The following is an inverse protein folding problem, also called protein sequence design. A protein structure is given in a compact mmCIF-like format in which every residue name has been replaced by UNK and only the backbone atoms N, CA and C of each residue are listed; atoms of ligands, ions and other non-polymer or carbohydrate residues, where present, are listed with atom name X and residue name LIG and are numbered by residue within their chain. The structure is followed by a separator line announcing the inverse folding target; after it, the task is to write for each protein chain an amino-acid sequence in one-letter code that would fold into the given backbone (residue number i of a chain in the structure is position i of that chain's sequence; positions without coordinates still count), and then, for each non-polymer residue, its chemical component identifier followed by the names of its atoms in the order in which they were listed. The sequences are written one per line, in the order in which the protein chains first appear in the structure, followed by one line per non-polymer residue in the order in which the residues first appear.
data_IF_453674820288
#
_entry.id   IF_453674820288
#
_cell.length_a   1.000
_cell.length_b   1.000
_cell.length_c   1.000
_cell.angle_alpha   90.00
_cell.angle_beta   90.00
_cell.angle_gamma   90.00
#
_symmetry.space_group_name_H-M   'P 1'
#
loop_
_entity.id
_entity.type
_entity.pdbx_description
1 polymer ?
#
# COMPACT_ATOMS: atom_id res chain seq x y z
N UNK A 1 -41.20 -30.20 70.17
CA UNK A 1 -39.91 -29.37 69.54
C UNK A 1 -40.20 -30.21 68.22
N UNK A 2 -40.29 -29.31 67.16
CA UNK A 2 -40.53 -29.58 65.95
C UNK A 2 -39.09 -28.74 64.99
N UNK A 3 -38.17 -29.29 64.84
CA UNK A 3 -37.31 -28.91 64.08
C UNK A 3 -37.35 -28.40 62.44
N UNK A 4 -37.32 -27.92 62.04
CA UNK A 4 -37.38 -27.19 60.60
C UNK A 4 -36.03 -26.80 60.00
N UNK A 5 -36.43 -28.27 59.13
CA UNK A 5 -34.82 -27.91 58.15
C UNK A 5 -35.25 -27.20 57.22
N UNK A 6 -34.53 -25.81 56.75
CA UNK A 6 -34.29 -24.86 55.49
C UNK A 6 -33.59 -25.83 54.66
N UNK A 7 -34.08 -26.07 53.64
CA UNK A 7 -32.89 -26.12 52.14
C UNK A 7 -32.80 -25.05 51.51
N UNK A 8 -31.25 -25.00 51.36
CA UNK A 8 -30.91 -24.09 50.44
C UNK A 8 -31.03 -24.62 49.29
N UNK A 9 -31.58 -24.27 47.96
CA UNK A 9 -31.26 -24.42 46.84
C UNK A 9 -30.64 -23.21 46.52
N UNK A 10 -29.28 -23.64 46.12
CA UNK A 10 -28.17 -22.90 45.86
C UNK A 10 -28.52 -22.75 43.98
N UNK A 11 -28.91 -21.79 43.44
CA UNK A 11 -28.99 -21.79 41.92
C UNK A 11 -28.43 -21.74 41.42
N UNK A 12 -27.10 -22.48 41.01
CA UNK A 12 -26.12 -22.10 39.65
C UNK A 12 -26.20 -21.30 38.52
N UNK A 13 -26.10 -20.18 38.64
CA UNK A 13 -25.99 -19.34 37.03
C UNK A 13 -24.64 -20.00 36.44
N UNK A 14 -24.70 -21.14 35.69
CA UNK A 14 -23.98 -21.76 34.85
C UNK A 14 -23.61 -20.00 33.25
N UNK A 15 -23.49 -19.43 33.58
CA UNK A 15 -23.01 -18.66 32.34
C UNK A 15 -22.68 -19.55 31.40
N UNK A 16 -22.69 -19.96 30.08
CA UNK A 16 -22.74 -20.57 29.19
C UNK A 16 -21.88 -19.55 28.23
N UNK A 17 -20.42 -19.61 28.19
CA UNK A 17 -19.31 -18.90 27.46
C UNK A 17 -20.04 -19.59 26.03
N UNK A 18 -20.76 -19.20 25.00
CA UNK A 18 -20.68 -19.99 23.53
C UNK A 18 -19.29 -19.05 23.21
N UNK A 19 -18.74 -20.74 22.94
CA UNK A 19 -18.25 -19.88 21.63
C UNK A 19 -17.93 -19.80 20.67
N UNK A 20 -17.50 -18.63 20.23
CA UNK A 20 -17.27 -17.99 19.00
C UNK A 20 -17.02 -18.63 17.59
N UNK A 21 -17.10 -19.74 17.45
CA UNK A 21 -16.59 -20.76 16.73
C UNK A 21 -16.73 -19.53 15.15
N UNK A 22 -16.50 -19.84 14.36
CA UNK A 22 -16.49 -19.52 13.13
C UNK A 22 -17.11 -20.53 12.40
N UNK A 23 -18.19 -19.86 11.77
CA UNK A 23 -19.24 -20.91 11.03
C UNK A 23 -18.53 -21.49 9.31
N UNK A 24 -17.78 -22.52 9.25
CA UNK A 24 -17.43 -22.91 8.41
C UNK A 24 -17.99 -23.40 7.55
N UNK A 25 -19.39 -23.57 7.90
CA UNK A 25 -19.99 -24.76 6.68
C UNK A 25 -20.92 -24.15 5.60
N UNK A 26 -20.38 -23.04 5.67
CA UNK A 26 -20.51 -22.21 4.26
C UNK A 26 -19.68 -21.84 3.64
N UNK A 27 -19.73 -21.05 2.71
CA UNK A 27 -18.85 -20.27 1.95
C UNK A 27 -18.44 -19.49 2.76
N UNK A 28 -17.79 -18.21 2.87
CA UNK A 28 -17.24 -17.00 3.35
C UNK A 28 -18.16 -15.88 2.29
N UNK A 29 -18.44 -15.01 2.97
CA UNK A 29 -19.35 -13.54 1.92
C UNK A 29 -17.84 -13.03 0.75
N UNK A 30 -18.53 -12.60 -0.22
CA UNK A 30 -17.35 -11.79 -0.87
C UNK A 30 -16.57 -10.88 -0.28
N UNK A 31 -15.17 -11.04 -0.38
CA UNK A 31 -14.48 -9.67 0.13
C UNK A 31 -14.64 -8.38 -0.37
N UNK A 32 -14.23 -7.32 -0.31
CA UNK A 32 -14.35 -5.83 -0.83
C UNK A 32 -13.17 -5.28 -0.84
N UNK A 33 -12.52 -5.33 -1.55
CA UNK A 33 -11.52 -4.49 -2.27
C UNK A 33 -11.62 -2.90 -1.38
N UNK A 34 -10.18 -2.64 -1.13
CA UNK A 34 -9.77 -1.30 -0.84
C UNK A 34 -9.82 -0.48 -2.15
N UNK A 35 -10.64 0.76 -2.48
CA UNK A 35 -10.42 1.71 -3.82
C UNK A 35 -9.42 2.58 -2.98
N UNK A 36 -8.61 3.07 -4.25
CA UNK A 36 -7.94 3.88 -4.10
C UNK A 36 -8.74 5.49 -3.75
N UNK A 37 -8.16 6.21 -2.90
CA UNK A 37 -9.14 7.57 -2.28
C UNK A 37 -8.11 8.77 -2.96
N UNK A 38 -8.90 9.62 -3.44
CA UNK A 38 -7.57 11.07 -3.79
C UNK A 38 -6.96 11.40 -2.65
N UNK A 39 -5.91 12.00 -2.96
CA UNK A 39 -5.08 12.17 -1.65
C UNK A 39 -4.40 10.81 -1.05
N UNK A 40 -4.55 9.72 -1.59
CA UNK A 40 -3.97 8.45 -0.81
C UNK A 40 -1.95 8.42 -1.17
N UNK A 41 -2.09 8.96 -1.89
CA UNK A 41 -0.59 9.32 -2.48
C UNK A 41 0.30 10.42 -1.66
N UNK A 42 -0.56 11.37 -0.57
CA UNK A 42 -0.29 12.06 -0.11
C UNK A 42 -0.17 11.43 1.69
N UNK A 43 -0.38 10.58 1.97
CA UNK A 43 -0.34 9.83 3.23
C UNK A 43 1.34 8.76 3.48
N UNK A 44 1.36 8.73 4.45
CA UNK A 44 2.23 7.50 4.79
C UNK A 44 1.99 6.24 4.26
N UNK A 45 0.40 5.58 4.36
CA UNK A 45 0.02 4.57 4.21
C UNK A 45 -0.38 4.15 2.61
N UNK A 46 -0.34 5.36 1.89
CA UNK A 46 -0.69 5.04 0.66
C UNK A 46 -1.64 4.19 -0.04
N UNK A 47 -3.25 4.48 1.08
CA UNK A 47 -4.25 3.11 1.10
C UNK A 47 -4.89 3.24 -0.28
N UNK A 48 -5.12 1.77 -1.12
CA UNK A 48 -5.73 1.13 -2.16
C UNK A 48 -4.99 0.66 -3.09
N UNK A 49 -5.44 0.41 -4.16
CA UNK A 49 -4.44 -0.06 -5.19
C UNK A 49 -3.55 0.63 -5.42
N UNK A 50 -1.95 0.40 -5.61
CA UNK A 50 -1.19 1.64 -6.02
C UNK A 50 0.34 0.56 -6.68
N UNK A 51 0.53 1.41 -7.30
CA UNK A 51 2.33 1.10 -7.59
C UNK A 51 3.02 0.69 -6.33
N UNK A 52 4.05 0.13 -6.53
CA UNK A 52 5.35 0.04 -5.61
C UNK A 52 6.81 0.18 -5.95
N UNK A 53 7.13 1.07 -4.66
CA UNK A 53 8.40 1.41 -4.82
C UNK A 53 9.24 0.83 -4.61
N UNK A 54 9.84 -0.32 -5.68
CA UNK A 54 10.73 -1.36 -6.26
C UNK A 54 11.43 -1.10 -7.23
N UNK A 55 12.45 -1.41 -8.11
CA UNK A 55 13.29 -2.07 -9.02
C UNK A 55 11.86 -2.16 -9.88
N UNK A 56 11.55 -3.81 -9.67
CA UNK A 56 10.48 -4.26 -10.76
C UNK A 56 9.70 -3.59 -11.15
N UNK A 57 8.23 -3.76 -11.39
CA UNK A 57 7.27 -2.94 -12.04
C UNK A 57 6.36 -4.43 -11.18
N UNK A 58 5.42 -3.48 -10.31
CA UNK A 58 4.78 -3.89 -9.30
C UNK A 58 3.44 -3.33 -8.94
N UNK A 59 2.79 -3.75 -8.80
CA UNK A 59 1.24 -3.50 -7.81
C UNK A 59 0.97 -4.03 -6.96
N UNK A 60 0.23 -3.19 -5.92
CA UNK A 60 -0.59 -3.40 -4.05
C UNK A 60 -1.66 -3.34 -4.69
N UNK A 61 -2.69 -4.17 -4.17
CA UNK A 61 -3.86 -4.36 -4.02
C UNK A 61 -3.88 -4.26 -2.26
N UNK A 62 -4.90 -4.24 -2.16
CA UNK A 62 -5.75 -4.39 -0.48
C UNK A 62 -6.80 -4.47 -0.50
N UNK A 63 -7.51 -4.98 0.77
CA UNK A 63 -8.86 -5.33 0.81
C UNK A 63 -9.13 -5.51 2.29
N UNK A 64 -10.77 -5.09 2.57
CA UNK A 64 -10.81 -5.12 3.87
C UNK A 64 -10.75 -6.37 4.78
N UNK A 65 -11.09 -6.33 5.56
CA UNK A 65 -10.44 -7.39 6.69
C UNK A 65 -12.04 -8.20 6.22
N UNK A 66 -12.03 -9.58 6.60
CA UNK A 66 -13.63 -10.10 6.81
C UNK A 66 -13.63 -10.76 8.29
N UNK A 67 -14.93 -10.43 8.80
CA UNK A 67 -14.90 -11.13 10.10
C UNK A 67 -14.31 -12.26 10.38
N UNK A 68 -14.13 -12.38 11.58
CA UNK A 68 -13.50 -13.36 12.29
C UNK A 68 -14.03 -15.04 12.21
N UNK A 69 -15.63 -14.63 11.88
CA UNK A 69 -16.80 -15.03 12.44
C UNK A 69 -17.08 -16.31 10.67
N UNK A 70 -16.63 -15.28 10.09
CA UNK A 70 -16.30 -15.78 8.72
C UNK A 70 -15.60 -17.32 8.32
N UNK A 71 -14.67 -17.62 9.25
CA UNK A 71 -13.57 -18.78 9.10
C UNK A 71 -12.53 -18.46 7.92
N UNK A 72 -12.39 -17.08 7.87
CA UNK A 72 -11.50 -17.09 6.31
C UNK A 72 -10.36 -17.94 6.70
N UNK A 73 -9.58 -18.62 6.01
CA UNK A 73 -8.02 -19.18 5.73
C UNK A 73 -7.10 -18.80 5.21
N UNK A 74 -8.37 -18.31 3.60
CA UNK A 74 -7.18 -17.68 2.95
C UNK A 74 -8.19 -16.77 1.92
N UNK A 75 -7.01 -15.91 0.93
CA UNK A 75 -7.64 -15.00 -0.33
C UNK A 75 -6.91 -15.56 -1.40
N UNK A 76 -7.42 -15.77 -2.16
CA UNK A 76 -6.98 -15.99 -4.06
C UNK A 76 -7.43 -14.73 -4.90
N UNK A 77 -5.95 -14.63 -5.32
CA UNK A 77 -5.71 -13.11 -6.05
C UNK A 77 -5.94 -13.91 -7.49
N UNK A 78 -7.12 -13.14 -8.29
CA UNK A 78 -6.95 -13.06 -9.42
C UNK A 78 -6.99 -11.52 -10.20
N UNK A 79 -6.16 -11.68 -11.66
CA UNK A 79 -5.76 -10.69 -12.32
C UNK A 79 -6.09 -10.82 -13.71
N UNK A 80 -6.76 -9.61 -14.79
CA UNK A 80 -6.98 -9.68 -16.30
C UNK A 80 -6.27 -8.35 -16.51
N UNK A 81 -6.30 -8.83 -17.81
CA UNK A 81 -5.93 -7.27 -19.12
C UNK A 81 -7.70 -6.89 -19.42
N UNK A 82 -8.60 -7.77 -19.53
CA UNK A 82 -9.50 -7.98 -19.96
C UNK A 82 -10.84 -8.24 -18.48
N UNK A 83 -11.76 -6.80 -17.99
CA UNK A 83 -12.84 -7.11 -17.26
C UNK A 83 -13.71 -7.67 -17.28
N UNK A 84 -14.03 -7.74 -18.86
CA UNK A 84 -15.75 -8.82 -19.43
C UNK A 84 -15.22 -9.97 -19.12
N UNK A 85 -16.23 -10.83 -18.18
CA UNK A 85 -16.59 -11.88 -17.66
C UNK A 85 -14.92 -12.63 -16.48
N UNK A 86 -15.22 -13.31 -15.78
CA UNK A 86 -14.82 -14.51 -14.48
C UNK A 86 -13.50 -14.99 -15.55
N UNK A 87 -13.63 -15.47 -16.41
CA UNK A 87 -13.32 -16.65 -17.35
C UNK A 87 -11.39 -15.54 -18.21
N UNK A 88 -12.01 -14.28 -18.27
CA UNK A 88 -10.44 -13.64 -18.54
C UNK A 88 -9.67 -13.75 -17.71
N UNK A 89 -9.61 -13.82 -15.88
CA UNK A 89 -8.70 -13.58 -14.74
C UNK A 89 -8.65 -14.54 -14.60
N UNK A 90 -7.28 -14.86 -14.66
CA UNK A 90 -6.19 -15.75 -14.42
C UNK A 90 -5.63 -15.78 -12.73
N UNK A 91 -5.75 -16.82 -11.97
CA UNK A 91 -5.00 -16.76 -10.76
C UNK A 91 -3.66 -16.74 -10.45
N UNK A 92 -3.18 -15.73 -9.91
CA UNK A 92 -1.96 -15.01 -9.72
C UNK A 92 -1.11 -15.66 -8.26
N UNK A 93 -1.95 -15.77 -7.41
CA UNK A 93 -1.77 -16.30 -6.14
C UNK A 93 -2.43 -16.42 -5.10
N UNK A 94 -2.07 -16.73 -3.97
CA UNK A 94 -3.58 -16.60 -2.65
C UNK A 94 -1.96 -15.67 -1.50
N UNK A 95 -3.21 -15.31 -0.32
CA UNK A 95 -2.55 -14.83 1.15
C UNK A 95 -3.40 -15.69 2.07
N UNK A 96 -2.87 -16.04 2.77
CA UNK A 96 -2.96 -16.51 3.88
C UNK A 96 -3.25 -15.67 4.94
N UNK A 97 -4.71 -16.04 5.76
CA UNK A 97 -5.22 -15.43 6.69
C UNK A 97 -4.84 -15.29 8.27
N UNK A 98 -3.85 -15.49 8.54
CA UNK A 98 -3.26 -16.14 10.06
C UNK A 98 -3.57 -14.72 11.02
N UNK A 99 -2.77 -13.50 10.27
CA UNK A 99 -3.14 -12.56 11.03
C UNK A 99 -3.67 -11.65 10.42
N UNK A 100 -3.79 -10.24 11.55
CA UNK A 100 -5.38 -9.38 11.15
C UNK A 100 -4.53 -8.39 10.24
N UNK A 101 -3.90 -8.60 10.03
CA UNK A 101 -2.81 -7.59 8.76
C UNK A 101 -2.56 -7.72 7.37
N UNK A 102 -3.41 -9.06 7.18
CA UNK A 102 -2.38 -10.13 5.95
C UNK A 102 -3.89 -9.74 4.74
N UNK A 103 -4.37 -8.35 4.26
CA UNK A 103 -5.32 -7.60 3.67
C UNK A 103 -4.59 -7.09 2.37
N UNK A 104 -3.03 -7.64 1.88
CA UNK A 104 -2.32 -7.00 1.01
C UNK A 104 -1.82 -7.55 0.38
N UNK A 105 -1.64 -7.79 -1.43
CA UNK A 105 -1.07 -8.79 -2.01
C UNK A 105 -0.33 -7.52 -2.44
N UNK A 106 0.98 -7.95 -3.17
CA UNK A 106 1.92 -7.39 -4.08
C UNK A 106 2.44 -8.26 -5.54
N UNK A 107 1.66 -8.28 -6.51
CA UNK A 107 1.66 -8.65 -8.03
C UNK A 107 2.89 -8.07 -8.27
N UNK A 108 3.97 -9.25 -8.46
CA UNK A 108 5.16 -8.83 -9.10
C UNK A 108 5.35 -9.60 -10.68
N UNK A 109 4.27 -10.20 -11.26
CA UNK A 109 4.15 -10.84 -11.85
C UNK A 109 4.39 -11.04 -13.62
N UNK A 110 5.51 -10.47 -14.12
CA UNK A 110 5.62 -9.61 -15.67
C UNK A 110 5.01 -8.52 -15.68
N UNK A 111 4.56 -7.54 -14.74
CA UNK A 111 3.82 -6.25 -14.83
C UNK A 111 4.61 -5.24 -16.36
N UNK A 112 3.43 -5.15 -17.10
CA UNK A 112 4.26 -4.14 -18.46
C UNK A 112 3.10 -2.26 -18.06
N UNK A 113 4.57 -1.65 -18.46
CA UNK A 113 3.85 -0.53 -18.40
C UNK A 113 2.82 -0.06 -19.58
N UNK A 114 2.13 1.13 -19.43
CA UNK A 114 0.75 1.47 -20.00
C UNK A 114 -0.14 0.40 -20.62
N UNK A 115 -0.47 -0.85 -19.20
CA UNK A 115 -0.89 -1.82 -19.61
C UNK A 115 -2.12 -1.27 -18.24
N UNK A 116 -3.43 -2.26 -18.50
CA UNK A 116 -4.46 -1.87 -17.65
C UNK A 116 -4.46 -3.18 -16.83
N UNK A 117 -4.41 -3.79 -15.32
CA UNK A 117 -4.62 -4.72 -14.65
C UNK A 117 -5.83 -4.26 -13.90
N UNK A 118 -6.67 -5.28 -14.14
CA UNK A 118 -7.77 -5.58 -13.34
C UNK A 118 -7.60 -6.59 -12.16
N UNK A 119 -8.22 -6.77 -11.10
CA UNK A 119 -7.41 -7.40 -9.97
C UNK A 119 -9.42 -7.49 -9.08
N UNK A 120 -9.70 -8.73 -8.86
CA UNK A 120 -10.82 -9.33 -7.67
C UNK A 120 -9.80 -10.76 -7.09
N UNK A 121 -10.58 -10.64 -6.11
CA UNK A 121 -10.30 -11.86 -4.85
C UNK A 121 -11.28 -12.62 -4.60
N UNK A 122 -11.00 -13.51 -4.32
CA UNK A 122 -12.15 -14.79 -3.24
C UNK A 122 -11.67 -14.57 -1.78
N UNK A 123 -12.69 -15.22 -0.60
CA UNK A 123 -11.78 -15.76 0.27
C UNK A 123 -12.37 -17.40 0.15
N UNK A 124 -11.15 -17.99 0.91
CA UNK A 124 -11.88 -19.51 1.08
C UNK A 124 -11.23 -19.98 2.41
N UNK A 125 -12.68 -20.65 3.25
CA UNK A 125 -12.18 -21.02 4.58
C UNK A 125 -11.64 -22.67 4.69
N UNK A 126 -11.62 -23.03 6.01
CA UNK A 126 -10.74 -24.37 6.42
C UNK A 126 -10.97 -25.56 5.30
N UNK A 127 -12.40 -25.14 5.36
CA UNK A 127 -13.27 -26.37 4.36
C UNK A 127 -13.00 -26.44 2.92
N UNK A 128 -12.04 -25.51 2.31
CA UNK A 128 -12.07 -24.99 1.28
C UNK A 128 -13.23 -24.74 0.18
N UNK A 129 -14.42 -24.00 1.22
CA UNK A 129 -14.94 -23.18 0.32
C UNK A 129 -14.93 -22.35 0.16
N UNK A 130 -14.80 -21.82 -1.56
CA UNK A 130 -14.80 -20.38 -1.76
C UNK A 130 -16.15 -19.17 -2.03
N UNK A 131 -15.44 -17.79 -1.41
CA UNK A 131 -16.48 -17.09 -1.73
C UNK A 131 -17.22 -16.53 -3.46
N UNK A 132 -18.34 -15.85 -3.46
CA UNK A 132 -18.36 -14.89 -4.54
C UNK A 132 -17.10 -14.28 -4.79
N UNK A 133 -16.71 -13.95 -6.20
CA UNK A 133 -15.54 -12.55 -6.39
C UNK A 133 -16.04 -11.36 -5.56
N UNK A 134 -15.06 -10.63 -5.23
CA UNK A 134 -14.92 -9.29 -4.85
C UNK A 134 -15.13 -8.06 -6.02
N UNK A 135 -15.62 -7.25 -5.45
CA UNK A 135 -15.70 -6.00 -6.58
C UNK A 135 -14.34 -5.91 -7.04
N UNK A 136 -14.45 -5.23 -7.95
CA UNK A 136 -12.92 -5.01 -8.95
C UNK A 136 -12.26 -3.63 -8.70
N UNK A 137 -11.02 -3.60 -8.77
CA UNK A 137 -9.92 -2.67 -8.70
C UNK A 137 -9.27 -2.88 -9.63
N UNK A 138 -8.96 -1.40 -10.86
CA UNK A 138 -7.74 -1.69 -11.32
C UNK A 138 -6.70 -0.82 -11.53
N UNK A 139 -5.30 -1.05 -11.95
CA UNK A 139 -4.18 0.14 -11.89
C UNK A 139 -3.40 -0.17 -13.33
N UNK A 140 -3.00 0.89 -13.91
CA UNK A 140 -2.19 1.20 -15.03
C UNK A 140 -0.70 1.69 -14.35
N UNK A 141 -0.10 0.94 -14.78
CA UNK A 141 1.45 1.61 -14.57
C UNK A 141 2.22 2.38 -15.63
N UNK A 142 2.68 3.84 -14.91
CA UNK A 142 3.50 4.22 -16.04
C UNK A 142 4.88 4.52 -15.56
N UNK A 143 6.13 4.29 -16.45
CA UNK A 143 7.36 4.69 -16.59
C UNK A 143 7.77 5.10 -15.34
N UNK A 144 8.82 4.51 -14.48
CA UNK A 144 9.19 4.84 -13.54
C UNK A 144 10.36 6.33 -13.34
N UNK A 145 10.12 7.59 -12.60
CA UNK A 145 10.93 8.14 -12.56
C UNK A 145 12.30 7.77 -12.05
N UNK A 146 13.28 8.13 -12.18
CA UNK A 146 14.87 7.69 -11.56
C UNK A 146 15.69 8.85 -10.66
N UNK A 147 15.63 8.40 -9.32
CA UNK A 147 15.95 9.48 -8.15
C UNK A 147 17.86 9.20 -8.73
N UNK A 148 18.16 10.87 -8.76
CA UNK A 148 19.76 11.08 -9.03
C UNK A 148 20.23 11.16 -7.57
N UNK A 149 20.60 12.67 -7.61
CA UNK A 149 21.60 12.92 -5.86
C UNK A 149 19.68 13.61 -5.24
N UNK A 150 19.89 13.38 -3.34
CA UNK A 150 21.12 13.15 -3.16
C UNK A 150 21.78 11.45 -2.72
N UNK A 151 22.83 10.98 -2.64
CA UNK A 151 22.40 9.96 -2.43
C UNK A 151 23.93 9.54 -1.88
N UNK A 152 23.76 9.03 -0.54
CA UNK A 152 24.56 8.83 0.89
C UNK A 152 24.89 9.98 1.53
N UNK A 153 26.17 10.38 1.95
CA UNK A 153 26.05 11.52 2.96
C UNK A 153 26.50 12.81 2.40
N UNK A 154 25.86 13.94 2.69
CA UNK A 154 25.43 15.11 2.10
C UNK A 154 26.36 16.24 3.66
N UNK A 155 27.44 16.68 3.03
CA UNK A 155 27.85 17.99 4.50
C UNK A 155 27.51 18.65 4.18
N UNK A 156 27.25 19.69 5.04
CA UNK A 156 26.61 20.72 5.11
C UNK A 156 26.20 21.78 4.42
N UNK A 157 25.40 21.21 3.84
CA UNK A 157 24.47 21.86 2.68
C UNK A 157 23.70 23.33 3.39
N UNK A 158 23.86 24.42 2.25
CA UNK A 158 22.97 25.54 2.71
C UNK A 158 21.65 25.45 1.73
N UNK A 159 21.75 24.52 0.87
CA UNK A 159 20.96 24.03 0.34
C UNK A 159 20.84 22.63 -0.57
N UNK A 160 20.11 22.18 -0.88
CA UNK A 160 19.84 20.35 -1.55
C UNK A 160 19.14 20.49 -2.23
N UNK A 161 19.32 20.56 -3.89
CA UNK A 161 18.49 19.82 -4.87
C UNK A 161 18.29 18.33 -5.22
N UNK A 162 17.42 17.82 -4.80
CA UNK A 162 17.08 16.62 -5.53
C UNK A 162 16.81 16.18 -6.99
N UNK A 163 17.56 15.63 -7.44
CA UNK A 163 17.38 15.45 -8.93
C UNK A 163 17.12 14.49 -9.28
N UNK A 164 16.37 14.04 -10.10
CA UNK A 164 15.63 12.93 -11.11
C UNK A 164 15.34 12.66 -12.24
N UNK A 165 15.28 11.70 -12.81
CA UNK A 165 15.06 11.78 -14.49
C UNK A 165 13.83 11.11 -14.56
N UNK A 166 12.87 11.73 -15.49
CA UNK A 166 11.70 11.14 -16.06
C UNK A 166 11.75 10.30 -17.27
N UNK A 167 11.50 9.43 -17.64
CA UNK A 167 11.48 8.86 -19.09
C UNK A 167 10.79 9.42 -20.15
N UNK A 168 11.15 9.65 -21.37
CA UNK A 168 10.54 10.38 -22.32
C UNK A 168 9.21 10.62 -22.69
N UNK A 169 8.60 9.01 -22.35
CA UNK A 169 7.41 8.30 -22.92
C UNK A 169 6.58 8.13 -21.67
N UNK A 170 6.76 9.26 -20.25
CA UNK A 170 6.19 9.11 -19.14
C UNK A 170 5.11 9.30 -19.40
N UNK A 171 5.27 11.11 -19.68
CA UNK A 171 3.99 12.02 -19.71
C UNK A 171 3.05 12.52 -18.86
N UNK A 172 4.06 12.98 -17.79
CA UNK A 172 3.67 12.81 -16.46
C UNK A 172 2.50 13.70 -16.59
N UNK A 173 1.45 14.17 -15.56
CA UNK A 173 0.67 15.50 -15.33
C UNK A 173 1.47 16.04 -14.50
N UNK A 174 1.93 15.45 -13.30
CA UNK A 174 2.99 15.69 -12.21
C UNK A 174 3.53 14.84 -11.58
N UNK A 175 4.25 15.12 -10.71
CA UNK A 175 4.91 14.02 -9.06
C UNK A 175 4.59 14.68 -8.09
N UNK A 176 4.56 13.88 -7.18
CA UNK A 176 5.32 13.87 -5.86
C UNK A 176 6.49 13.33 -5.17
N UNK A 177 6.93 14.65 -4.86
CA UNK A 177 8.02 14.12 -4.03
C UNK A 177 8.07 14.32 -2.44
N UNK A 178 8.90 12.89 -1.92
CA UNK A 178 8.85 12.39 -0.85
C UNK A 178 9.97 12.27 0.13
N UNK A 179 9.94 12.46 1.55
CA UNK A 179 10.80 11.84 2.03
C UNK A 179 10.83 11.32 3.51
N UNK A 180 11.56 9.99 3.60
CA UNK A 180 10.73 9.55 4.89
C UNK A 180 12.12 9.18 5.91
N UNK A 181 11.84 9.51 7.10
CA UNK A 181 12.90 9.05 8.05
C UNK A 181 12.88 7.58 8.49
N UNK A 182 14.19 7.14 8.30
CA UNK A 182 13.90 5.62 8.71
C UNK A 182 14.38 5.42 10.31
N UNK A 183 13.51 4.45 10.99
CA UNK A 183 13.47 4.89 12.46
C UNK A 183 13.73 3.37 12.42
N UNK A 184 14.71 2.62 12.70
CA UNK A 184 15.06 0.84 13.19
C UNK A 184 15.01 0.41 11.72
N UNK A 185 14.61 -0.73 11.81
CA UNK A 185 14.34 -2.39 10.79
C UNK A 185 13.24 -1.52 10.06
N UNK A 186 11.83 -1.65 10.94
CA UNK A 186 10.62 -1.16 10.33
C UNK A 186 9.58 -0.03 10.77
N UNK A 187 10.54 0.37 11.15
CA UNK A 187 9.10 2.17 11.31
C UNK A 187 9.89 3.24 10.50
N UNK A 188 8.87 4.07 10.09
CA UNK A 188 9.05 5.01 8.73
C UNK A 188 7.97 5.98 9.30
N UNK A 189 8.93 7.70 9.31
CA UNK A 189 8.26 8.94 9.53
C UNK A 189 8.60 9.63 7.83
N UNK A 190 6.99 10.12 7.76
CA UNK A 190 7.04 10.92 6.85
C UNK A 190 7.68 12.18 7.17
N UNK A 191 8.50 12.72 6.79
CA UNK A 191 9.13 13.83 7.09
C UNK A 191 9.02 15.53 6.34
N UNK A 192 8.75 14.76 5.12
CA UNK A 192 8.58 15.92 3.62
C UNK A 192 7.58 15.35 2.64
N UNK A 193 7.01 16.32 2.10
CA UNK A 193 5.88 16.07 1.06
C UNK A 193 6.01 17.18 0.05
N UNK A 194 6.19 17.30 -1.08
CA UNK A 194 5.84 18.13 -2.45
C UNK A 194 5.24 17.61 -3.07
N UNK A 195 3.83 18.22 -3.80
CA UNK A 195 3.23 17.95 -4.82
C UNK A 195 3.12 19.02 -5.93
N UNK A 196 3.93 18.58 -6.86
CA UNK A 196 3.88 19.62 -8.82
C UNK A 196 2.68 18.73 -9.21
N UNK A 197 1.46 19.47 -9.42
CA UNK A 197 0.42 19.63 -10.13
C UNK A 197 -0.58 20.80 -10.82
N UNK A 198 -0.66 20.99 -11.77
CA UNK A 198 0.16 20.12 -12.92
C UNK A 198 1.69 20.63 -13.17
N UNK A 199 2.71 19.50 -13.57
CA UNK A 199 3.77 19.67 -13.74
C UNK A 199 4.23 21.14 -14.49
N UNK A 200 5.33 21.89 -13.90
CA UNK A 200 5.56 23.23 -14.18
C UNK A 200 6.84 22.68 -15.27
N UNK A 201 6.74 22.90 -16.50
CA UNK A 201 8.71 22.96 -17.67
C UNK A 201 7.62 22.30 -19.00
N UNK A 202 8.73 22.41 -19.76
CA UNK A 202 8.46 21.94 -21.34
C UNK A 202 8.11 20.81 -22.05
N UNK A 203 7.27 20.48 -22.51
CA UNK A 203 7.52 18.82 -23.34
C UNK A 203 9.20 18.99 -23.65
N UNK A 204 9.28 17.66 -23.08
CA UNK A 204 10.55 17.18 -23.27
C UNK A 204 11.58 17.49 -22.39
N UNK A 205 11.04 17.98 -21.27
CA UNK A 205 11.89 17.82 -20.31
C UNK A 205 12.12 16.39 -19.39
N UNK A 206 13.08 15.97 -19.49
CA UNK A 206 13.62 14.33 -18.84
C UNK A 206 14.14 14.67 -17.40
N UNK A 207 15.09 16.04 -17.36
CA UNK A 207 15.34 16.25 -15.72
C UNK A 207 14.84 17.25 -15.08
N UNK A 208 14.67 17.21 -13.85
CA UNK A 208 14.05 17.38 -12.84
C UNK A 208 14.96 17.78 -11.21
N UNK A 209 14.94 18.96 -11.06
CA UNK A 209 15.32 19.09 -9.47
C UNK A 209 14.42 20.07 -8.73
N UNK A 210 14.06 19.34 -7.78
CA UNK A 210 13.55 19.87 -6.45
C UNK A 210 14.58 20.21 -5.42
N UNK A 211 14.82 21.48 -5.42
CA UNK A 211 15.66 22.67 -4.37
C UNK A 211 14.97 22.83 -3.11
N UNK A 212 15.14 22.17 -1.74
CA UNK A 212 14.67 22.81 -0.70
C UNK A 212 15.76 23.51 -0.10
N UNK A 213 15.59 24.80 0.12
CA UNK A 213 16.33 26.08 1.25
C UNK A 213 16.85 25.86 2.48
N UNK A 214 17.58 26.67 3.06
CA UNK A 214 17.85 26.46 4.29
C UNK A 214 16.91 26.05 5.59
N UNK A 215 15.49 26.74 5.14
CA UNK A 215 14.94 26.90 6.34
C UNK A 215 13.71 25.66 6.05
N UNK A 216 13.57 24.76 4.91
CA UNK A 216 13.16 23.57 4.58
C UNK A 216 14.40 22.26 5.44
N UNK A 217 15.57 22.32 5.22
CA UNK A 217 16.77 21.61 5.23
C UNK A 217 16.23 21.36 7.06
N UNK A 218 16.09 22.48 8.18
CA UNK A 218 16.10 22.23 9.48
C UNK A 218 15.02 21.17 9.72
N UNK A 219 14.12 20.20 9.07
CA UNK A 219 13.56 19.12 9.56
C UNK A 219 14.68 17.69 9.08
N UNK A 220 15.82 18.06 8.90
CA UNK A 220 17.06 16.76 8.85
C UNK A 220 17.65 17.14 10.18
N UNK A 221 17.91 15.97 10.65
CA UNK A 221 18.66 15.74 11.84
C UNK A 221 20.53 15.33 11.12
N UNK A 222 21.05 15.43 12.49
CA UNK A 222 22.47 15.06 11.97
C UNK A 222 22.97 13.55 12.00
N UNK A 223 23.53 13.04 10.71
CA UNK A 223 23.54 11.69 10.97
C UNK A 223 22.48 10.83 10.66
N UNK A 224 21.70 10.95 10.71
CA UNK A 224 20.22 10.16 10.68
C UNK A 224 19.81 9.94 8.94
N UNK A 225 19.29 8.86 8.76
CA UNK A 225 19.28 7.98 7.52
C UNK A 225 17.80 8.51 7.12
N UNK A 226 17.99 9.04 5.70
CA UNK A 226 16.48 9.53 5.37
C UNK A 226 16.47 8.54 4.03
N UNK A 227 15.40 8.36 3.15
CA UNK A 227 15.45 8.14 2.02
C UNK A 227 14.10 9.12 1.12
N UNK A 228 14.10 8.80 -0.33
CA UNK A 228 13.17 9.61 -1.04
C UNK A 228 13.09 8.97 -2.16
N UNK A 229 12.04 9.33 -2.44
CA UNK A 229 11.43 9.07 -3.69
C UNK A 229 10.30 9.77 -4.49
N UNK A 230 10.12 9.91 -6.31
CA UNK A 230 9.23 10.44 -7.00
C UNK A 230 8.42 9.45 -7.46
N UNK A 231 7.05 9.84 -7.53
CA UNK A 231 5.52 9.09 -7.92
C UNK A 231 5.63 9.51 -9.18
N UNK A 232 5.31 9.39 -9.92
CA UNK A 232 4.33 10.20 -11.27
C UNK A 232 3.17 10.51 -11.40
N UNK A 233 2.80 11.60 -11.33
CA UNK A 233 0.88 11.07 -11.94
C UNK A 233 0.61 11.80 -13.04
N UNK A 234 -0.77 10.96 -13.07
CA UNK A 234 -0.74 10.81 -14.82
C UNK A 234 -2.57 11.89 -14.71
N UNK A 235 -3.17 11.88 -15.52
CA UNK A 235 -4.23 12.62 -15.47
C UNK A 235 -5.60 12.09 -14.85
N UNK A 236 -5.37 10.96 -14.80
CA UNK A 236 -6.19 10.09 -13.84
C UNK A 236 -5.66 9.27 -12.16
N UNK A 237 -4.71 10.32 -11.28
CA UNK A 237 -4.30 9.40 -10.39
C UNK A 237 -4.36 8.36 -9.76
N UNK A 238 -6.04 8.08 -9.68
CA UNK A 238 -6.20 7.06 -8.28
C UNK A 238 -6.49 6.13 -9.43
N UNK A 239 -5.55 5.54 -10.91
CA UNK A 239 -5.92 4.58 -11.45
C UNK A 239 -4.48 4.68 -12.37
N UNK A 240 -3.75 5.55 -12.33
CA UNK A 240 -2.72 5.57 -13.37
C UNK A 240 -1.56 6.17 -12.56
N UNK A 241 -0.22 5.37 -12.35
CA UNK A 241 1.01 6.16 -11.79
C UNK A 241 2.19 5.60 -12.04
N UNK A 242 3.28 5.76 -11.31
CA UNK A 242 4.52 5.26 -10.61
C UNK A 242 5.31 5.42 -9.55
N UNK A 243 5.47 4.73 -9.24
CA UNK A 243 6.80 4.82 -8.15
C UNK A 243 8.01 4.47 -8.40
N UNK A 244 9.15 5.74 -7.91
CA UNK A 244 10.36 5.30 -8.26
C UNK A 244 10.78 4.15 -7.05
N UNK A 245 11.90 3.93 -7.81
CA UNK A 245 12.99 3.52 -6.44
C UNK A 245 13.17 4.37 -5.22
N UNK A 246 13.89 3.53 -3.96
CA UNK A 246 13.77 4.89 -3.20
C UNK A 246 15.64 5.24 -3.25
N UNK A 247 16.01 6.16 -3.24
CA UNK A 247 17.50 6.73 -2.72
C UNK A 247 17.36 6.76 -1.91
N UNK A 248 18.65 6.47 -0.79
CA UNK A 248 19.32 6.82 0.76
C UNK A 248 19.79 8.02 0.93
N UNK A 249 19.96 9.04 1.77
CA UNK A 249 21.12 9.89 2.17
C UNK A 249 21.04 9.85 3.67
N UNK A 250 21.86 10.96 4.12
CA UNK A 250 22.14 11.30 5.30
C UNK A 250 22.33 12.70 5.25
N UNK A 251 22.51 13.76 6.38
CA UNK A 251 23.05 15.05 6.38
C UNK A 251 24.21 15.18 7.81
N UNK A 252 25.41 15.66 7.19
CA UNK A 252 26.33 15.60 8.56
C UNK A 252 26.51 17.50 8.47
N UNK A 253 25.85 17.63 10.08
CA UNK A 253 25.87 19.33 10.01
C UNK A 253 27.29 19.75 10.47
N UNK A 254 28.21 18.56 10.73
CA UNK A 254 29.30 19.07 11.66
C UNK A 254 29.31 19.22 12.73
N UNK A 255 28.32 18.54 13.33
CA UNK A 255 28.04 18.87 15.23
C UNK A 255 28.99 17.83 15.83
#
# INVERSE_FOLDING_TARGET
MKKVFYILVLAGLMWACTPTGSDTSKAPDAPRMVQKEAGADTTLNERGIDAVARRENAIRIMWYRQPSTQGVARYKIYRSQDPQGLANYRFIGQQEAENNDDTTFVDLDSLSIFTKYYYFITAVNDEGKESLPSDTVWYNLLPKATPGFPKGRVVKPDSLGFTFNVPSDAFPNGYIFRIERLIGANFRELVYLYMENPLQGGFGQTQFTYTMNNRELQVFQDDVEYRWRVDLLAGDPLHNGSESDWATFSIDWGN
#
